data_IF_201688534902
#
_entry.id   IF_201688534902
#
_cell.length_a   1.000
_cell.length_b   1.000
_cell.length_c   1.000
_cell.angle_alpha   90.00
_cell.angle_beta   90.00
_cell.angle_gamma   90.00
#
_symmetry.space_group_name_H-M   'P 1'
#
loop_
_entity.id
_entity.type
_entity.pdbx_description
1 polymer ?
#
# COMPACT_ATOMS: atom_id res chain seq x y z
N UNK A 1 9.83 -16.28 34.01
CA UNK A 1 9.79 -14.67 33.82
C UNK A 1 8.94 -14.35 32.77
N UNK A 2 8.29 -13.80 32.99
CA UNK A 2 7.24 -12.61 32.17
C UNK A 2 8.56 -11.22 31.57
N UNK A 3 9.10 -11.28 31.06
CA UNK A 3 10.45 -10.12 30.23
C UNK A 3 9.06 -8.74 30.50
N UNK A 4 9.11 -7.79 30.85
CA UNK A 4 8.71 -6.70 31.43
C UNK A 4 9.02 -5.96 29.98
N UNK A 5 7.75 -5.72 29.33
CA UNK A 5 7.60 -4.58 28.03
C UNK A 5 8.35 -3.36 28.64
N UNK A 6 9.55 -2.78 27.56
CA UNK A 6 10.25 -1.58 27.35
C UNK A 6 10.13 -1.09 26.41
N UNK A 7 10.60 0.24 26.42
CA UNK A 7 10.60 0.89 24.83
C UNK A 7 11.92 0.07 24.34
N UNK A 8 12.70 -0.53 25.09
CA UNK A 8 13.83 -1.09 24.15
C UNK A 8 13.46 -2.35 23.78
N UNK A 9 12.90 -3.12 23.53
CA UNK A 9 12.32 -4.19 22.64
C UNK A 9 12.19 -3.43 20.81
N UNK A 10 12.49 -2.23 20.87
CA UNK A 10 11.91 -1.35 19.84
C UNK A 10 13.50 -0.42 19.22
N UNK A 11 14.60 -1.22 19.96
CA UNK A 11 15.97 -0.79 20.11
C UNK A 11 16.49 -1.89 19.12
N UNK A 12 17.26 -1.65 18.09
CA UNK A 12 18.31 -2.12 17.12
C UNK A 12 19.52 -1.33 16.34
N UNK A 13 20.32 -2.04 16.15
CA UNK A 13 21.06 -1.13 15.22
C UNK A 13 20.88 -0.89 14.23
N UNK A 14 20.71 0.45 13.46
CA UNK A 14 19.76 0.93 12.33
C UNK A 14 20.84 0.51 11.15
N UNK A 15 22.22 1.08 11.58
CA UNK A 15 23.35 0.88 10.46
C UNK A 15 23.44 -0.47 9.84
N UNK A 16 23.81 -1.44 11.09
CA UNK A 16 23.61 -2.85 10.91
C UNK A 16 22.76 -3.40 9.75
N UNK A 17 21.57 -3.23 10.24
CA UNK A 17 19.73 -3.51 9.41
C UNK A 17 20.06 -2.77 8.11
N UNK A 18 20.21 -1.99 8.09
CA UNK A 18 20.57 -1.33 6.60
C UNK A 18 21.89 -2.08 5.93
N UNK A 19 22.85 -2.69 6.54
CA UNK A 19 23.88 -3.21 5.47
C UNK A 19 22.92 -4.63 5.09
N UNK A 20 22.93 -5.16 6.45
CA UNK A 20 22.03 -6.59 6.09
C UNK A 20 20.92 -6.64 4.99
N UNK A 21 19.83 -5.64 5.39
CA UNK A 21 19.13 -5.53 4.28
C UNK A 21 19.59 -5.50 2.71
N UNK A 22 20.45 -4.57 2.74
CA UNK A 22 20.84 -4.09 1.43
C UNK A 22 22.20 -5.28 1.08
N UNK A 23 22.40 -5.88 1.66
CA UNK A 23 23.11 -7.35 1.22
C UNK A 23 22.61 -8.35 0.57
N UNK A 24 21.27 -8.90 1.50
CA UNK A 24 20.59 -9.61 1.50
C UNK A 24 19.73 -9.34 -0.09
N UNK A 25 18.96 -8.12 -0.61
CA UNK A 25 19.11 -7.63 -1.80
C UNK A 25 19.92 -8.07 -2.80
N UNK A 26 21.10 -7.60 -2.88
CA UNK A 26 22.05 -8.23 -3.62
C UNK A 26 22.07 -9.62 -3.54
N UNK A 27 21.90 -10.26 -2.80
CA UNK A 27 21.97 -11.57 -2.65
C UNK A 27 21.04 -12.53 -3.80
N UNK A 28 19.64 -11.94 -2.70
CA UNK A 28 18.24 -12.52 -3.43
C UNK A 28 17.78 -12.35 -4.82
N UNK A 29 18.65 -10.95 -5.56
CA UNK A 29 18.46 -10.45 -6.96
C UNK A 29 19.56 -11.60 -7.57
N UNK A 30 20.73 -11.70 -7.35
CA UNK A 30 21.53 -12.15 -8.52
C UNK A 30 21.64 -13.93 -7.88
N UNK A 31 20.95 -14.35 -6.67
CA UNK A 31 21.11 -15.70 -6.59
C UNK A 31 19.68 -16.66 -6.54
N UNK A 32 18.49 -15.99 -6.19
CA UNK A 32 17.72 -16.50 -5.96
C UNK A 32 16.50 -15.98 -7.32
N UNK A 33 16.61 -14.57 -7.60
CA UNK A 33 15.27 -14.40 -8.42
C UNK A 33 16.33 -13.80 -10.15
N UNK A 34 17.56 -13.79 -10.03
CA UNK A 34 18.32 -13.89 -11.28
C UNK A 34 17.63 -12.51 -11.88
N UNK A 35 17.46 -11.11 -11.33
CA UNK A 35 16.64 -9.85 -11.60
C UNK A 35 17.55 -8.96 -11.54
N UNK A 36 17.79 -7.77 -12.39
CA UNK A 36 18.93 -6.70 -12.92
C UNK A 36 18.42 -5.40 -11.93
N UNK A 37 17.58 -5.21 -11.49
CA UNK A 37 17.11 -4.08 -10.57
C UNK A 37 15.90 -4.40 -9.51
N UNK A 38 15.39 -3.18 -9.39
CA UNK A 38 14.01 -3.06 -8.30
C UNK A 38 13.12 -1.80 -8.95
N UNK A 39 11.88 -2.76 -9.13
CA UNK A 39 10.58 -1.52 -8.78
C UNK A 39 10.03 -1.63 -7.95
N UNK A 40 9.62 0.12 -7.49
CA UNK A 40 9.24 0.36 -6.25
C UNK A 40 7.76 1.39 -6.32
N UNK A 41 6.63 0.74 -6.02
CA UNK A 41 5.92 1.30 -5.92
C UNK A 41 5.51 2.72 -4.83
N UNK A 42 5.51 3.81 -5.10
CA UNK A 42 5.96 4.91 -4.37
C UNK A 42 4.65 5.27 -3.87
N UNK A 43 3.72 5.27 -2.88
CA UNK A 43 2.73 5.64 -2.04
C UNK A 43 2.61 7.09 -1.20
N UNK A 44 4.04 7.84 -1.33
CA UNK A 44 3.92 8.64 -0.54
C UNK A 44 4.42 8.66 1.50
N UNK A 45 4.09 7.33 1.64
CA UNK A 45 4.12 6.66 3.00
C UNK A 45 5.29 6.26 3.18
N UNK A 46 5.71 6.15 4.47
CA UNK A 46 6.75 5.59 4.94
C UNK A 46 7.32 4.34 4.73
N UNK A 47 6.69 3.23 4.60
CA UNK A 47 7.56 2.03 4.41
C UNK A 47 7.71 1.83 2.64
N UNK A 48 7.39 2.45 1.86
CA UNK A 48 7.94 2.87 0.63
C UNK A 48 8.96 3.48 0.06
N UNK A 49 8.55 4.79 1.37
CA UNK A 49 9.84 5.58 1.41
C UNK A 49 11.01 4.63 1.52
N UNK A 50 11.08 4.31 2.89
CA UNK A 50 12.29 3.44 3.33
C UNK A 50 12.71 1.97 2.18
N UNK A 51 11.91 1.60 1.81
CA UNK A 51 11.63 0.74 0.77
C UNK A 51 12.60 0.69 -0.24
N UNK A 52 12.15 2.36 -0.99
CA UNK A 52 13.16 2.66 -1.99
C UNK A 52 14.57 3.31 -1.47
N UNK A 53 14.59 3.98 -0.72
CA UNK A 53 16.01 3.92 0.00
C UNK A 53 16.73 3.15 0.33
N UNK A 54 16.46 1.85 0.81
CA UNK A 54 17.12 0.71 0.70
C UNK A 54 17.22 0.01 -0.43
N UNK A 55 16.36 0.07 -1.08
CA UNK A 55 17.00 -0.30 -2.95
C UNK A 55 18.16 0.36 -3.49
N UNK A 56 18.00 1.70 -3.28
CA UNK A 56 19.33 2.32 -3.89
C UNK A 56 20.02 2.04 -2.63
N UNK A 57 20.28 2.07 -1.68
CA UNK A 57 21.27 1.93 -0.56
C UNK A 57 22.05 0.43 -1.36
N UNK A 58 20.97 -0.17 -2.14
CA UNK A 58 21.60 -1.51 -1.92
C UNK A 58 22.04 -2.04 -3.58
N UNK A 59 21.68 -0.94 -4.81
CA UNK A 59 21.69 -1.33 -5.90
C UNK A 59 22.44 0.04 -6.64
N UNK A 60 22.57 1.13 -5.65
CA UNK A 60 22.29 2.43 -7.02
C UNK A 60 21.59 2.75 -7.48
N UNK A 61 20.80 4.05 -7.67
CA UNK A 61 19.96 4.54 -8.46
C UNK A 61 19.63 4.16 -9.51
N UNK A 62 20.53 3.98 -10.61
CA UNK A 62 20.36 3.30 -12.21
C UNK A 62 19.64 2.01 -12.04
N UNK A 63 19.56 1.36 -11.03
CA UNK A 63 19.03 0.35 -10.86
C UNK A 63 17.79 -0.19 -10.36
N UNK A 64 16.99 1.23 -9.62
CA UNK A 64 16.40 1.20 -9.18
C UNK A 64 14.72 1.80 -9.99
N UNK A 65 13.78 1.93 -10.48
CA UNK A 65 12.76 2.51 -10.96
C UNK A 65 11.34 2.73 -9.98
N UNK A 66 11.17 3.95 -10.04
CA UNK A 66 10.03 4.50 -9.32
C UNK A 66 8.28 4.48 -9.93
N UNK A 67 7.74 4.10 -9.21
CA UNK A 67 6.24 4.04 -9.61
C UNK A 67 5.38 5.05 -9.14
N UNK A 68 4.57 5.76 -8.96
CA UNK A 68 3.27 6.13 -8.83
C UNK A 68 2.53 6.19 -9.19
N UNK A 69 1.32 5.43 -8.59
CA UNK A 69 -0.05 4.94 -8.93
C UNK A 69 -0.94 5.64 -8.26
N UNK A 70 -1.34 6.84 -8.73
CA UNK A 70 -2.43 7.67 -8.43
C UNK A 70 -4.04 7.40 -8.33
N UNK A 71 -5.39 7.42 -8.04
CA UNK A 71 -6.45 7.33 -8.46
C UNK A 71 -7.20 7.99 -8.03
N UNK A 72 -8.54 8.13 -7.89
CA UNK A 72 -9.65 9.20 -7.82
C UNK A 72 -9.61 9.53 -6.22
N UNK A 73 -9.06 8.51 -5.40
CA UNK A 73 -9.39 8.87 -4.70
C UNK A 73 -7.85 9.33 -3.39
N UNK A 74 -6.91 9.08 -4.56
CA UNK A 74 -5.68 9.28 -4.09
C UNK A 74 -5.09 11.08 -3.38
N UNK A 75 -4.74 11.60 -2.34
CA UNK A 75 -4.66 13.12 -2.26
C UNK A 75 -3.46 13.54 -3.41
N UNK A 76 -3.59 14.80 -3.70
CA UNK A 76 -2.45 15.43 -4.24
C UNK A 76 -1.05 15.38 -3.15
N UNK A 77 -1.04 15.51 -2.23
CA UNK A 77 0.01 15.33 -1.12
C UNK A 77 1.00 14.13 -1.05
N UNK A 78 -0.13 12.88 -1.21
CA UNK A 78 0.68 11.88 -0.93
C UNK A 78 1.72 11.40 -2.61
N UNK A 79 1.19 11.93 -4.05
CA UNK A 79 1.45 12.05 -5.29
C UNK A 79 2.72 12.62 -5.21
N UNK A 80 2.69 14.08 -4.40
CA UNK A 80 4.05 15.03 -4.41
C UNK A 80 5.18 14.61 -3.68
N UNK A 81 4.48 14.01 -2.53
CA UNK A 81 5.74 13.06 -1.71
C UNK A 81 6.50 12.37 -2.52
N UNK A 82 5.83 11.29 -2.83
CA UNK A 82 6.68 9.94 -3.85
C UNK A 82 7.26 10.67 -4.94
N UNK A 83 6.65 12.01 -5.30
CA UNK A 83 7.55 12.60 -6.60
C UNK A 83 8.80 13.53 -6.22
N UNK A 84 8.42 14.00 -5.09
CA UNK A 84 9.96 14.71 -4.19
C UNK A 84 10.82 13.51 -4.04
N UNK A 85 10.29 12.29 -3.30
CA UNK A 85 11.37 11.61 -3.01
C UNK A 85 12.04 10.83 -4.15
N UNK A 86 11.46 10.52 -5.19
CA UNK A 86 11.92 10.05 -6.51
C UNK A 86 13.62 11.02 -6.55
N UNK A 87 12.80 11.95 -7.07
CA UNK A 87 13.79 13.44 -7.04
C UNK A 87 15.22 13.22 -5.97
N UNK A 88 14.43 12.89 -5.09
CA UNK A 88 15.59 13.09 -4.03
C UNK A 88 16.89 12.11 -4.07
N UNK A 89 16.28 10.83 -4.52
CA UNK A 89 16.83 9.62 -4.54
C UNK A 89 17.56 9.76 -6.04
N UNK A 90 17.20 10.05 -6.78
CA UNK A 90 18.00 10.61 -8.03
C UNK A 90 17.40 9.49 -9.29
N UNK A 91 16.10 8.61 -8.62
CA UNK A 91 15.80 7.52 -9.61
C UNK A 91 14.69 7.57 -10.92
N UNK A 92 15.39 7.10 -12.16
CA UNK A 92 13.85 7.10 -12.72
C UNK A 92 13.05 6.45 -12.22
N UNK A 93 11.57 7.58 -12.58
CA UNK A 93 10.10 7.21 -11.96
C UNK A 93 9.09 7.47 -13.03
N UNK A 94 7.65 7.01 -13.17
CA UNK A 94 6.90 7.52 -13.85
C UNK A 94 5.77 7.62 -12.91
N UNK A 95 4.46 8.44 -13.59
CA UNK A 95 3.42 8.53 -12.73
C UNK A 95 2.22 8.24 -13.65
N UNK A 96 1.36 6.99 -13.49
CA UNK A 96 0.51 6.81 -14.45
C UNK A 96 -0.81 6.50 -13.58
N UNK A 97 -1.34 7.60 -14.05
CA UNK A 97 -2.93 7.56 -13.28
C UNK A 97 -4.22 6.17 -13.86
N UNK A 98 -3.92 5.49 -12.69
CA UNK A 98 -5.06 4.44 -12.66
C UNK A 98 -6.84 4.49 -12.74
N UNK A 99 -7.08 6.08 -13.03
CA UNK A 99 -7.97 6.01 -12.70
C UNK A 99 -9.19 5.43 -13.70
N UNK A 100 -8.43 5.71 -14.64
CA UNK A 100 -9.61 5.55 -16.21
C UNK A 100 -9.52 3.51 -15.97
N UNK A 101 -8.55 3.47 -15.40
CA UNK A 101 -8.65 1.91 -15.82
C UNK A 101 -9.54 1.23 -14.43
N UNK A 102 -9.78 1.73 -13.40
CA UNK A 102 -10.50 1.50 -12.44
C UNK A 102 -11.80 1.62 -12.49
N UNK A 103 -12.11 3.02 -12.91
CA UNK A 103 -13.38 2.93 -13.92
C UNK A 103 -14.07 2.02 -14.55
N UNK A 104 -13.36 1.75 -15.62
CA UNK A 104 -13.76 0.70 -16.82
C UNK A 104 -13.87 -0.80 -16.22
N UNK A 105 -13.38 -1.39 -15.23
CA UNK A 105 -13.61 -2.42 -14.45
C UNK A 105 -14.73 -2.25 -13.12
N UNK A 106 -15.24 -0.97 -13.26
CA UNK A 106 -16.24 -0.91 -12.46
C UNK A 106 -16.04 -1.09 -10.70
N UNK A 107 -15.00 -0.70 -10.65
CA UNK A 107 -14.91 -0.18 -9.64
C UNK A 107 -14.97 0.67 -8.59
N UNK A 108 -15.15 1.76 -8.75
CA UNK A 108 -15.71 2.92 -8.12
C UNK A 108 -17.09 2.55 -7.95
N UNK A 109 -18.16 2.13 -9.46
CA UNK A 109 -18.97 1.53 -9.48
C UNK A 109 -19.30 0.69 -8.58
N UNK A 110 -19.17 -0.41 -8.09
CA UNK A 110 -20.05 -1.09 -7.41
C UNK A 110 -19.41 -0.63 -5.47
N UNK A 111 -18.28 0.20 -5.35
CA UNK A 111 -17.96 0.45 -4.24
C UNK A 111 -19.29 1.44 -3.76
N UNK A 112 -19.85 2.29 -4.91
CA UNK A 112 -20.69 3.46 -4.54
C UNK A 112 -22.18 2.78 -4.95
N UNK A 113 -22.31 1.85 -5.32
CA UNK A 113 -23.62 0.96 -5.33
C UNK A 113 -23.94 0.02 -3.86
N UNK A 114 -22.93 -0.32 -3.22
CA UNK A 114 -22.53 -0.54 -2.10
C UNK A 114 -23.34 0.46 -1.00
N UNK A 115 -22.83 1.67 -0.36
CA UNK A 115 -22.67 2.49 -0.27
C UNK A 115 -23.92 3.06 -0.17
N UNK A 116 -24.84 3.23 -1.34
CA UNK A 116 -26.20 3.92 -1.76
C UNK A 116 -26.97 2.75 -0.87
N UNK A 117 -26.52 1.69 -1.18
CA UNK A 117 -27.72 0.95 -0.17
C UNK A 117 -27.73 1.42 1.23
N UNK A 118 -26.66 2.17 1.52
CA UNK A 118 -26.66 1.91 3.08
C UNK A 118 -27.09 3.49 3.57
N UNK A 119 -26.46 4.64 2.47
CA UNK A 119 -26.75 6.13 2.42
C UNK A 119 -27.90 6.13 1.04
N UNK A 120 -28.53 6.67 0.96
CA UNK A 120 -29.27 6.69 -0.44
C UNK A 120 -28.82 7.84 -1.03
N UNK A 121 -28.44 9.41 -0.06
CA UNK A 121 -28.04 10.16 -0.66
C UNK A 121 -26.56 10.79 -0.43
N UNK A 122 -25.97 9.42 -0.55
CA UNK A 122 -24.35 9.45 -1.38
C UNK A 122 -24.17 9.82 -2.43
N UNK A 123 -23.65 10.77 -2.87
CA UNK A 123 -23.13 11.43 -4.52
C UNK A 123 -21.41 11.57 -4.73
N UNK A 124 -21.44 11.46 -5.92
CA UNK A 124 -20.23 13.01 -5.82
C UNK A 124 -19.65 13.77 -5.23
N UNK A 125 -18.30 13.33 -5.15
CA UNK A 125 -17.51 14.30 -3.94
C UNK A 125 -17.58 14.15 -2.80
N UNK A 126 -18.38 13.41 -2.38
CA UNK A 126 -18.47 12.67 -1.05
C UNK A 126 -17.59 11.76 -0.57
N UNK A 127 -16.81 11.79 0.92
CA UNK A 127 -15.86 11.01 0.94
C UNK A 127 -16.62 9.77 1.93
N UNK A 128 -15.68 8.39 1.74
CA UNK A 128 -16.55 7.34 3.11
C UNK A 128 -14.46 6.51 3.32
N UNK A 129 -15.00 5.65 4.41
CA UNK A 129 -14.09 4.97 4.77
C UNK A 129 -15.17 3.47 6.22
N UNK A 130 -14.39 2.45 5.97
CA UNK A 130 -15.02 1.89 6.57
C UNK A 130 -13.98 2.17 8.03
N UNK A 131 -14.79 1.58 9.39
CA UNK A 131 -14.62 1.57 10.66
C UNK A 131 -14.93 0.16 11.62
N UNK A 132 -13.79 0.14 12.36
CA UNK A 132 -14.10 -0.92 13.01
C UNK A 132 -14.61 -0.86 14.34
N UNK A 133 -15.58 -1.20 14.86
CA UNK A 133 -16.03 -0.83 16.89
C UNK A 133 -16.20 -2.03 17.27
N UNK A 134 -15.98 -1.69 18.72
CA UNK A 134 -15.94 -2.96 19.68
C UNK A 134 -14.65 -3.71 19.99
N UNK A 135 -13.67 -3.54 19.43
CA UNK A 135 -12.77 -5.34 19.45
C UNK A 135 -11.77 -4.64 20.89
N UNK A 136 -11.84 -3.53 21.57
CA UNK A 136 -10.98 -3.87 22.44
C UNK A 136 -11.69 -4.26 24.31
N UNK A 137 -12.82 -4.42 23.89
CA UNK A 137 -13.91 -4.09 25.30
C UNK A 137 -14.87 -5.70 25.31
N UNK A 138 -14.35 -7.01 24.57
CA UNK A 138 -14.51 -8.11 24.43
C UNK A 138 -15.95 -8.17 23.94
N UNK A 139 -16.19 -6.95 23.10
CA UNK A 139 -17.66 -7.27 22.53
C UNK A 139 -17.57 -7.32 20.58
N UNK A 140 -18.37 -7.72 20.28
CA UNK A 140 -18.64 -8.31 18.90
C UNK A 140 -17.92 -7.19 17.99
N UNK A 141 -16.99 -7.88 17.48
CA UNK A 141 -16.57 -6.38 16.22
C UNK A 141 -17.96 -6.28 14.85
N UNK A 142 -18.11 -5.12 15.01
CA UNK A 142 -18.89 -4.34 13.94
C UNK A 142 -18.66 -3.64 12.97
N UNK A 143 -18.61 -3.39 11.50
CA UNK A 143 -18.24 -2.88 10.80
C UNK A 143 -19.27 -1.51 10.67
N UNK A 144 -18.55 -0.30 10.81
CA UNK A 144 -19.82 0.86 9.98
C UNK A 144 -18.85 1.93 9.54
N UNK A 145 -19.60 1.85 8.00
CA UNK A 145 -19.75 3.15 7.35
C UNK A 145 -19.70 4.29 7.42
N UNK A 146 -18.46 5.15 7.21
CA UNK A 146 -18.78 6.77 7.92
C UNK A 146 -18.50 7.33 6.58
N UNK A 147 -19.32 8.30 5.71
CA UNK A 147 -19.41 9.03 5.02
C UNK A 147 -19.06 10.64 5.00
N UNK A 148 -18.59 11.48 4.77
CA UNK A 148 -18.84 13.02 4.55
C UNK A 148 -19.10 13.28 3.76
N UNK A 149 -19.75 14.57 3.60
CA UNK A 149 -20.66 15.40 2.69
C UNK A 149 -19.31 16.53 2.04
N UNK A 150 -19.09 17.30 1.21
CA UNK A 150 -18.61 18.09 0.84
C UNK A 150 -18.84 19.28 1.83
N UNK A 151 -19.21 19.88 2.25
CA UNK A 151 -19.74 20.57 3.56
C UNK A 151 -19.45 20.17 4.80
N UNK A 152 -19.00 19.13 4.72
CA UNK A 152 -17.59 18.33 5.79
C UNK A 152 -18.92 17.35 6.89
N UNK A 153 -20.58 17.73 6.66
CA UNK A 153 -21.12 16.96 7.35
C UNK A 153 -20.17 15.21 7.49
N UNK A 154 -20.66 14.86 9.07
CA UNK A 154 -19.78 13.45 9.04
C UNK A 154 -21.05 12.81 9.50
N UNK A 155 -21.55 11.42 8.77
CA UNK A 155 -22.97 10.52 9.06
C UNK A 155 -22.01 8.90 9.55
N UNK A 156 -22.24 8.49 10.20
CA UNK A 156 -22.40 6.95 10.69
C UNK A 156 -23.26 5.94 10.26
N UNK A 157 -23.45 5.17 9.78
CA UNK A 157 -24.22 3.66 10.08
C UNK A 157 -23.68 2.56 10.25
N UNK A 158 -24.60 1.32 11.02
CA UNK A 158 -23.74 0.17 10.72
C UNK A 158 -23.99 -0.69 9.25
N UNK A 159 -22.33 -1.01 8.98
CA UNK A 159 -22.53 -1.79 7.52
C UNK A 159 -22.61 -3.24 7.81
N UNK A 160 -24.08 -3.72 6.91
CA UNK A 160 -24.65 -5.12 6.76
C UNK A 160 -23.53 -5.65 6.03
N UNK A 161 -23.33 -7.48 6.39
CA UNK A 161 -22.30 -8.05 5.72
C UNK A 161 -21.85 -8.11 4.10
N UNK A 162 -23.32 -7.95 3.13
CA UNK A 162 -23.15 -7.87 2.09
C UNK A 162 -22.95 -6.58 1.04
N UNK A 163 -23.07 -5.22 1.58
CA UNK A 163 -22.35 -4.23 1.74
C UNK A 163 -21.16 -4.26 1.73
N UNK A 164 -20.71 -4.64 3.50
CA UNK A 164 -18.83 -4.35 3.35
C UNK A 164 -18.23 -5.31 2.67
N UNK A 165 -18.79 -6.77 1.90
CA UNK A 165 -17.61 -7.41 1.63
C UNK A 165 -18.11 -7.24 -0.25
N UNK A 166 -18.54 -5.95 -0.84
CA UNK A 166 -18.62 -5.65 -1.64
C UNK A 166 -18.05 -4.11 -1.67
N UNK A 167 -18.05 -3.69 -0.93
CA UNK A 167 -16.87 -2.07 -0.59
C UNK A 167 -15.48 -2.99 -0.72
N UNK A 168 -15.24 -4.09 0.17
CA UNK A 168 -14.03 -4.20 0.34
C UNK A 168 -13.59 -5.36 -1.45
N UNK A 169 -14.52 -5.86 -1.59
CA UNK A 169 -14.02 -6.56 -2.99
C UNK A 169 -13.51 -5.37 -4.20
N UNK A 170 -14.49 -3.80 -4.20
CA UNK A 170 -14.35 -3.06 -5.53
C UNK A 170 -13.13 -2.28 -4.79
N UNK A 171 -12.32 -2.40 -3.45
CA UNK A 171 -11.32 -1.64 -3.04
C UNK A 171 -10.27 -2.06 -3.04
N UNK A 172 -10.46 -3.69 -2.72
CA UNK A 172 -9.23 -4.53 -3.35
C UNK A 172 -8.92 -4.56 -4.95
N UNK A 173 -9.30 -3.81 -6.13
CA UNK A 173 -9.36 -3.74 -7.11
C UNK A 173 -7.65 -2.92 -7.24
N UNK A 174 -8.53 -1.74 -6.61
CA UNK A 174 -6.89 -0.77 -6.73
C UNK A 174 -5.49 -0.88 -6.41
N UNK A 175 -5.64 -2.07 -5.43
CA UNK A 175 -4.41 -2.93 -4.79
C UNK A 175 -3.56 -3.70 -6.45
N UNK A 176 -4.58 -4.68 -6.52
CA UNK A 176 -4.63 -5.90 -7.76
C UNK A 176 -3.98 -4.43 -8.80
N UNK A 177 -4.25 -3.60 -9.73
CA UNK A 177 -4.53 -3.10 -10.57
C UNK A 177 -2.90 -2.66 -10.38
N UNK A 178 -2.50 -2.02 -9.32
CA UNK A 178 -1.34 -1.41 -9.42
C UNK A 178 0.01 -2.01 -8.84
N UNK A 179 -0.49 -3.77 -8.82
CA UNK A 179 0.24 -4.79 -8.94
C UNK A 179 0.74 -4.99 -9.86
N UNK A 180 -0.29 -5.36 -10.80
CA UNK A 180 -0.51 -5.16 -12.53
C UNK A 180 0.52 -4.71 -13.75
N UNK A 181 0.67 -3.02 -12.95
CA UNK A 181 1.47 -1.99 -13.43
C UNK A 181 2.92 -2.02 -12.91
N UNK A 182 3.30 -2.70 -11.35
CA UNK A 182 4.56 -2.41 -10.68
C UNK A 182 4.72 -3.77 -11.94
N UNK A 183 4.43 -4.97 -12.29
CA UNK A 183 4.54 -6.00 -13.01
C UNK A 183 5.20 -5.86 -14.42
N UNK A 184 4.12 -5.37 -15.00
CA UNK A 184 4.46 -4.57 -16.43
C UNK A 184 6.03 -3.93 -16.44
N UNK A 185 5.87 -3.20 -15.73
CA UNK A 185 7.31 -2.02 -15.57
C UNK A 185 8.61 -3.55 -15.22
N UNK A 186 8.44 -4.53 -14.30
CA UNK A 186 9.27 -5.19 -13.97
C UNK A 186 10.00 -5.98 -15.15
N UNK A 187 8.56 -6.82 -15.42
CA UNK A 187 8.87 -7.66 -16.43
C UNK A 187 10.02 -7.26 -17.90
N UNK A 188 9.50 -5.74 -18.47
CA UNK A 188 10.21 -4.93 -19.46
C UNK A 188 11.47 -4.59 -18.98
N UNK A 189 11.95 -4.27 -17.82
CA UNK A 189 12.95 -4.14 -17.55
C UNK A 189 13.72 -5.04 -16.80
N UNK A 190 13.18 -6.80 -16.73
CA UNK A 190 14.21 -7.70 -15.91
C UNK A 190 14.23 -7.29 -15.13
N UNK A 191 13.39 -6.61 -14.17
CA UNK A 191 13.56 -6.13 -12.20
C UNK A 191 12.73 -6.99 -11.78
N UNK A 192 12.84 -7.08 -10.64
CA UNK A 192 11.72 -7.67 -9.20
C UNK A 192 11.03 -6.64 -8.61
N UNK A 193 9.85 -6.72 -8.04
CA UNK A 193 9.23 -5.86 -7.96
C UNK A 193 9.15 -5.76 -6.12
N UNK A 194 9.11 -4.81 -5.36
CA UNK A 194 9.24 -4.73 -3.84
C UNK A 194 8.39 -4.82 -3.01
N UNK A 195 7.87 -5.45 -2.62
CA UNK A 195 6.88 -5.09 -1.63
C UNK A 195 7.31 -4.37 -0.26
N UNK A 196 6.13 -3.68 0.15
CA UNK A 196 6.21 -2.43 1.02
C UNK A 196 5.64 -2.93 2.76
N UNK A 197 5.38 -4.20 2.65
CA UNK A 197 4.30 -4.14 4.52
C UNK A 197 5.80 -4.22 5.48
N UNK A 198 5.29 -3.67 6.19
CA UNK A 198 6.25 -3.67 7.56
C UNK A 198 5.57 -4.73 8.75
N UNK A 199 6.40 -5.48 9.32
CA UNK A 199 5.92 -6.80 10.24
C UNK A 199 4.72 -6.70 10.71
N UNK A 200 4.13 -5.81 11.62
CA UNK A 200 2.97 -5.67 12.15
C UNK A 200 1.88 -5.94 10.83
N UNK A 201 1.79 -5.52 9.57
CA UNK A 201 0.47 -5.65 8.60
C UNK A 201 1.10 -7.33 8.09
N UNK A 202 2.40 -7.32 7.98
CA UNK A 202 3.06 -8.70 7.66
C UNK A 202 2.19 -10.20 8.56
N UNK A 203 2.40 -9.82 9.63
CA UNK A 203 1.95 -10.78 10.99
C UNK A 203 0.68 -10.25 11.18
N UNK A 204 -0.49 -9.36 10.99
CA UNK A 204 -1.80 -9.77 10.73
C UNK A 204 -2.35 -9.92 9.50
N UNK A 205 -1.62 -10.23 8.66
CA UNK A 205 -2.26 -10.14 7.42
C UNK A 205 -2.98 -9.20 6.72
N UNK A 206 -2.48 -8.19 6.64
CA UNK A 206 -3.30 -6.88 7.05
C UNK A 206 -2.71 -5.89 5.31
N UNK A 207 -2.78 -7.30 3.73
CA UNK A 207 -2.82 -6.86 2.39
C UNK A 207 -3.56 -7.43 2.14
N UNK A 208 -3.40 -6.78 0.35
CA UNK A 208 -4.39 -7.42 -0.15
C UNK A 208 -3.82 -8.64 -1.13
N UNK A 209 -4.46 -10.04 -1.33
CA UNK A 209 -4.27 -11.09 -1.75
C UNK A 209 -4.19 -10.67 -3.14
N UNK A 210 -3.02 -10.57 -4.06
CA UNK A 210 -2.70 -10.82 -5.37
C UNK A 210 -2.35 -9.13 -5.75
N UNK A 211 -2.26 -8.41 -4.72
CA UNK A 211 -2.26 -6.99 -4.61
C UNK A 211 -1.10 -6.79 -3.61
N UNK A 212 -0.96 -5.67 -3.19
CA UNK A 212 0.22 -5.38 -2.01
C UNK A 212 0.74 -6.60 -1.54
N UNK A 213 0.09 -7.58 -1.26
CA UNK A 213 0.83 -8.57 -0.81
C UNK A 213 1.87 -9.53 -1.63
N UNK A 214 1.57 -9.07 -2.75
CA UNK A 214 2.66 -10.04 -4.01
C UNK A 214 4.16 -9.20 -4.02
N UNK A 215 4.97 -9.82 -4.22
CA UNK A 215 6.08 -9.31 -4.45
C UNK A 215 7.22 -10.05 -4.42
N UNK A 216 8.55 -9.88 -5.25
CA UNK A 216 9.67 -10.89 -5.16
C UNK A 216 10.47 -10.51 -4.05
N UNK A 217 10.27 -9.83 -3.46
CA UNK A 217 11.24 -9.01 -2.40
C UNK A 217 10.56 -8.26 -1.21
N UNK A 218 10.94 -8.29 0.08
CA UNK A 218 9.75 -7.77 1.13
C UNK A 218 10.99 -7.48 2.19
N UNK A 219 11.72 -5.96 1.67
CA UNK A 219 12.81 -5.82 2.34
C UNK A 219 12.63 -5.19 4.13
N UNK A 220 11.52 -4.99 4.30
CA UNK A 220 10.76 -4.68 5.99
C UNK A 220 10.33 -5.66 6.60
N UNK A 221 9.57 -6.44 5.96
CA UNK A 221 8.87 -7.66 6.23
C UNK A 221 8.78 -7.76 7.80
N UNK A 222 10.10 -7.82 8.32
CA UNK A 222 10.52 -8.43 9.76
C UNK A 222 10.72 -7.01 10.26
N UNK A 223 10.91 -6.27 10.39
CA UNK A 223 10.22 -4.83 10.93
C UNK A 223 9.40 -4.14 11.37
#
# INVERSE_FOLDING_TARGET
MSAKLSNDVLSFDMDKEVEKISNGLKDILRNKVHKRGLVVAMSGGIDSSVCAALSVKALGKEKVFGILLPEQDSSSFSSDRGKQLAEHLGIEYISHNIADTLEAIGCYKWRDEAILETFPEYKEGWKNKIVITGGLEGKFNHFKLVVQSPDGKIQEKKLGLKQYLQIVAATNYKQRIRKTVEYFHADRLNYAVVGTPNRLEYDQGFFVKNGDGSADVKPIAHL
#
